data_IF_131003396518
#
_entry.id   IF_131003396518
#
_cell.length_a   1.000
_cell.length_b   1.000
_cell.length_c   1.000
_cell.angle_alpha   90.00
_cell.angle_beta   90.00
_cell.angle_gamma   90.00
#
_symmetry.space_group_name_H-M   'P 1'
#
loop_
_entity.id
_entity.type
_entity.pdbx_description
1 polymer ?
#
# COMPACT_ATOMS: atom_id res chain seq x y z
N UNK A 1 -26.61 -0.74 26.23
CA UNK A 1 -25.74 -2.25 26.90
C UNK A 1 -25.71 -2.25 25.51
N UNK A 2 -25.84 -1.55 23.83
CA UNK A 2 -25.18 -1.90 22.88
C UNK A 2 -23.59 -1.32 22.11
N UNK A 3 -23.46 -0.32 23.07
CA UNK A 3 -21.94 -0.24 22.99
C UNK A 3 -20.47 -0.63 22.93
N UNK A 4 -20.87 -1.54 24.04
CA UNK A 4 -19.65 -2.22 24.47
C UNK A 4 -19.56 -3.35 23.36
N UNK A 5 -20.85 -4.40 22.80
CA UNK A 5 -20.86 -5.11 21.54
C UNK A 5 -20.29 -4.84 20.66
N UNK A 6 -20.27 -3.54 20.42
CA UNK A 6 -19.70 -2.71 18.80
C UNK A 6 -18.07 -2.78 19.02
N UNK A 7 -17.46 -2.45 19.92
CA UNK A 7 -16.09 -2.07 19.83
C UNK A 7 -15.27 -3.83 20.17
N UNK A 8 -15.73 -4.68 21.15
CA UNK A 8 -14.89 -6.02 20.58
C UNK A 8 -15.35 -6.25 19.79
N UNK A 9 -15.78 -6.62 19.15
CA UNK A 9 -16.21 -6.73 17.59
C UNK A 9 -15.45 -6.42 16.87
N UNK A 10 -15.45 -4.89 16.53
CA UNK A 10 -14.50 -3.83 16.20
C UNK A 10 -12.66 -4.73 16.23
N UNK A 11 -12.41 -4.74 17.59
CA UNK A 11 -11.23 -5.37 17.77
C UNK A 11 -11.19 -6.85 17.34
N UNK A 12 -11.72 -7.61 17.71
CA UNK A 12 -11.86 -8.98 17.18
C UNK A 12 -11.47 -8.60 15.22
N UNK A 13 -12.53 -8.22 15.02
CA UNK A 13 -12.76 -7.67 13.29
C UNK A 13 -10.82 -8.06 12.92
N UNK A 14 -10.53 -6.81 13.38
CA UNK A 14 -9.16 -6.50 13.21
C UNK A 14 -7.83 -7.50 13.55
N UNK A 15 -7.90 -8.33 14.52
CA UNK A 15 -7.00 -9.32 15.01
C UNK A 15 -6.88 -10.80 14.91
N UNK A 16 -7.96 -11.02 14.11
CA UNK A 16 -8.36 -12.44 13.97
C UNK A 16 -8.85 -12.70 12.91
N UNK A 17 -8.55 -14.10 12.21
CA UNK A 17 -7.71 -14.57 12.78
C UNK A 17 -6.25 -14.43 11.99
N UNK A 18 -5.88 -13.38 11.58
CA UNK A 18 -4.85 -12.58 11.36
C UNK A 18 -4.81 -11.50 11.50
N UNK A 19 -3.62 -10.69 12.08
CA UNK A 19 -4.35 -9.13 12.42
C UNK A 19 -4.07 -8.31 11.04
N UNK A 20 -4.94 -6.86 10.53
CA UNK A 20 -5.14 -6.31 9.68
C UNK A 20 -5.79 -6.76 8.56
N UNK A 21 -5.79 -5.96 7.32
CA UNK A 21 -7.15 -6.30 6.92
C UNK A 21 -6.84 -6.53 5.67
N UNK A 22 -5.44 -6.29 4.85
CA UNK A 22 -4.62 -6.58 3.63
C UNK A 22 -3.71 -7.52 3.49
N UNK A 23 -3.79 -8.27 2.45
CA UNK A 23 -2.36 -9.20 2.84
C UNK A 23 -1.28 -8.92 0.93
N UNK A 24 -0.13 -9.14 0.95
CA UNK A 24 0.67 -9.04 -0.31
C UNK A 24 -0.11 -10.77 -0.86
N UNK A 25 -0.18 -10.96 -2.27
CA UNK A 25 -0.74 -11.97 -3.12
C UNK A 25 0.16 -11.80 -4.34
N UNK A 26 1.43 -12.95 -4.39
CA UNK A 26 1.73 -12.98 -6.07
C UNK A 26 0.75 -12.89 -6.83
N UNK A 27 0.77 -12.23 -8.08
CA UNK A 27 0.36 -12.59 -9.49
C UNK A 27 0.65 -13.35 -10.58
N UNK A 28 1.69 -13.94 -10.57
CA UNK A 28 2.57 -15.31 -11.24
C UNK A 28 2.89 -16.46 -10.54
N UNK A 29 3.20 -17.70 -11.23
CA UNK A 29 3.01 -18.74 -10.19
C UNK A 29 4.65 -18.86 -9.78
N UNK A 30 4.95 -19.41 -8.65
CA UNK A 30 6.15 -19.43 -8.00
C UNK A 30 6.54 -20.76 -7.47
N UNK A 31 5.78 -21.90 -8.58
CA UNK A 31 5.77 -23.47 -7.92
C UNK A 31 7.35 -23.93 -8.41
N UNK A 32 7.95 -23.45 -9.80
CA UNK A 32 9.06 -24.75 -9.88
C UNK A 32 10.40 -23.72 -10.11
N UNK A 33 11.17 -23.68 -10.31
CA UNK A 33 12.70 -23.53 -10.30
C UNK A 33 12.69 -22.30 -11.38
N UNK A 34 11.63 -22.79 -12.81
CA UNK A 34 11.92 -22.03 -13.97
C UNK A 34 11.04 -20.92 -13.45
N UNK A 35 10.18 -20.97 -12.85
CA UNK A 35 8.95 -19.83 -12.52
C UNK A 35 9.54 -18.79 -11.35
N UNK A 36 10.84 -19.23 -10.18
CA UNK A 36 11.76 -18.63 -9.42
C UNK A 36 12.70 -17.83 -10.53
N UNK A 37 12.98 -18.25 -11.85
CA UNK A 37 13.97 -17.73 -12.61
C UNK A 37 13.67 -17.02 -13.04
N UNK A 38 12.32 -16.73 -13.49
CA UNK A 38 11.47 -15.97 -14.43
C UNK A 38 11.17 -14.37 -13.29
N UNK A 39 10.51 -15.28 -11.92
CA UNK A 39 10.32 -14.26 -10.74
C UNK A 39 11.41 -13.29 -10.59
N UNK A 40 12.71 -13.91 -10.61
CA UNK A 40 13.83 -13.25 -9.79
C UNK A 40 15.21 -13.42 -11.12
N UNK A 41 16.72 -13.48 -10.45
CA UNK A 41 17.39 -14.04 -11.29
C UNK A 41 17.70 -15.20 -11.77
N UNK A 42 18.21 -14.98 -12.67
CA UNK A 42 18.62 -13.98 -13.90
C UNK A 42 17.14 -13.59 -14.72
N UNK A 43 15.88 -14.09 -14.97
CA UNK A 43 15.05 -13.52 -15.64
C UNK A 43 14.50 -12.10 -15.56
N UNK A 44 14.77 -11.99 -14.38
CA UNK A 44 14.11 -10.03 -13.77
C UNK A 44 15.05 -9.61 -14.13
N UNK A 45 16.47 -9.79 -15.24
CA UNK A 45 17.06 -8.60 -15.80
C UNK A 45 16.35 -8.04 -16.65
N UNK A 46 15.88 -8.94 -17.49
CA UNK A 46 15.23 -8.38 -19.07
C UNK A 46 14.06 -7.20 -18.79
N UNK A 47 13.29 -7.39 -17.63
CA UNK A 47 12.48 -6.11 -17.18
C UNK A 47 12.69 -5.48 -16.96
N UNK A 48 14.18 -5.30 -16.12
CA UNK A 48 15.40 -3.95 -16.26
C UNK A 48 15.43 -3.39 -17.09
N UNK A 49 16.07 -4.29 -17.60
CA UNK A 49 17.08 -3.24 -19.15
C UNK A 49 15.65 -2.96 -19.67
N UNK A 50 14.48 -3.68 -20.29
CA UNK A 50 13.90 -2.59 -21.01
C UNK A 50 12.92 -1.51 -20.49
N UNK A 51 13.12 -1.30 -19.33
CA UNK A 51 13.00 0.14 -18.47
C UNK A 51 13.88 1.06 -18.48
N UNK A 52 15.21 0.49 -18.74
CA UNK A 52 16.66 1.06 -18.70
C UNK A 52 16.36 2.11 -20.01
N UNK A 53 16.01 0.39 -21.22
CA UNK A 53 16.00 1.23 -22.54
C UNK A 53 15.04 2.59 -22.89
N UNK A 54 13.60 2.25 -22.14
CA UNK A 54 12.09 2.58 -22.40
C UNK A 54 11.78 3.49 -20.73
N UNK A 55 11.39 3.71 -19.88
CA UNK A 55 10.87 3.99 -18.64
C UNK A 55 9.34 3.63 -18.31
N UNK A 56 8.79 4.27 -19.86
CA UNK A 56 7.50 4.21 -19.76
C UNK A 56 7.09 2.62 -19.71
N UNK A 57 8.12 1.74 -19.95
CA UNK A 57 8.02 0.05 -19.52
C UNK A 57 7.63 -0.21 -18.26
N UNK A 58 7.51 1.16 -17.51
CA UNK A 58 7.45 0.41 -15.92
C UNK A 58 6.01 0.35 -15.76
N UNK A 59 4.98 1.39 -16.49
CA UNK A 59 3.81 1.01 -16.25
C UNK A 59 2.90 -0.38 -17.00
N UNK A 60 3.96 -1.35 -17.67
CA UNK A 60 3.77 -2.46 -18.47
C UNK A 60 4.38 -3.70 -17.82
N UNK A 61 5.21 -3.23 -17.33
CA UNK A 61 6.04 -4.11 -16.66
C UNK A 61 6.29 -4.88 -15.05
N UNK A 62 5.74 -3.84 -14.28
CA UNK A 62 5.23 -3.95 -13.18
C UNK A 62 3.54 -3.50 -12.59
N UNK A 63 3.59 -3.37 -11.20
CA UNK A 63 1.88 -3.16 -10.51
C UNK A 63 2.16 -1.59 -10.80
N UNK A 64 3.30 -0.76 -11.06
CA UNK A 64 3.17 0.05 -10.88
C UNK A 64 1.75 1.43 -11.68
N UNK A 65 0.95 0.83 -12.82
CA UNK A 65 -0.11 1.46 -13.32
C UNK A 65 -0.92 1.34 -12.35
N UNK A 66 -1.16 0.21 -11.78
CA UNK A 66 -2.26 0.14 -10.64
C UNK A 66 -2.32 -0.03 -9.45
N UNK A 67 -1.13 0.79 -8.49
CA UNK A 67 -0.89 0.67 -7.44
C UNK A 67 -0.76 2.24 -6.93
N UNK A 68 -1.79 2.56 -6.02
CA UNK A 68 -1.69 4.05 -5.53
C UNK A 68 -1.05 3.92 -3.61
N UNK A 69 -0.39 5.29 -3.81
CA UNK A 69 0.05 5.01 -2.42
C UNK A 69 -1.25 6.06 -1.41
N UNK A 70 -1.46 5.10 -0.48
CA UNK A 70 -2.61 5.93 0.07
C UNK A 70 -1.63 6.58 1.65
N UNK A 71 -1.35 7.93 1.28
CA UNK A 71 -0.63 7.95 2.62
C UNK A 71 -1.19 9.42 3.13
N UNK A 72 -0.62 9.21 4.81
CA UNK A 72 -0.97 9.71 6.14
C UNK A 72 0.21 10.26 6.91
N UNK A 73 0.24 11.51 7.83
CA UNK A 73 0.99 11.14 8.64
C UNK A 73 0.09 11.59 10.25
N UNK A 74 -1.01 10.99 9.80
CA UNK A 74 -2.09 10.75 11.36
C UNK A 74 -2.37 11.93 11.81
N UNK A 75 -1.71 13.19 11.47
CA UNK A 75 -2.24 14.68 12.09
C UNK A 75 -3.77 14.92 11.95
N UNK A 76 -4.55 14.37 11.39
CA UNK A 76 -6.16 14.29 10.85
C UNK A 76 -6.65 13.23 10.88
N UNK A 77 -6.82 12.25 11.67
CA UNK A 77 -7.37 11.14 11.48
C UNK A 77 -8.78 10.85 11.78
N UNK A 78 -10.35 11.04 10.94
CA UNK A 78 -11.50 11.00 11.04
C UNK A 78 -11.64 11.88 11.77
N UNK A 79 -12.70 11.68 13.02
CA UNK A 79 -13.13 12.55 14.29
C UNK A 79 -11.94 12.76 15.17
N UNK A 80 -11.06 11.72 15.07
CA UNK A 80 -10.04 11.46 16.32
C UNK A 80 -8.76 12.76 16.61
N UNK A 81 -8.70 13.50 15.38
CA UNK A 81 -7.46 14.33 15.05
C UNK A 81 -6.55 13.86 15.16
N UNK A 82 -5.36 14.68 15.85
CA UNK A 82 -3.89 13.81 15.49
C UNK A 82 -3.66 13.25 16.75
N UNK A 83 -3.43 12.02 15.95
CA UNK A 83 -3.14 10.54 16.99
C UNK A 83 -2.33 9.96 16.32
N UNK A 84 -1.54 10.22 15.34
CA UNK A 84 0.29 9.95 14.84
C UNK A 84 0.21 8.71 14.06
N UNK A 85 0.66 8.60 13.20
CA UNK A 85 0.87 7.92 12.23
C UNK A 85 0.99 5.98 12.41
N UNK A 86 1.14 6.08 13.38
CA UNK A 86 0.45 4.10 14.32
C UNK A 86 -0.86 3.32 14.30
N UNK A 87 -1.16 4.90 15.27
CA UNK A 87 -2.76 5.15 15.01
C UNK A 87 -3.94 5.50 14.16
N UNK A 88 -3.30 6.06 12.70
CA UNK A 88 -3.74 5.96 11.71
C UNK A 88 -4.39 4.71 10.64
N UNK A 89 -3.37 3.67 10.77
CA UNK A 89 -3.17 3.13 9.81
C UNK A 89 -4.24 1.85 9.66
N UNK A 90 -5.36 1.52 11.29
CA UNK A 90 -6.15 0.82 10.77
C UNK A 90 -6.97 1.77 10.18
N UNK A 91 -7.09 3.46 9.61
CA UNK A 91 -7.86 3.59 8.85
C UNK A 91 -7.61 3.37 7.23
N UNK A 92 -5.79 3.58 7.38
CA UNK A 92 -5.77 3.74 6.06
C UNK A 92 -5.44 2.14 5.49
N UNK A 93 -4.96 0.99 5.78
CA UNK A 93 -6.13 -0.46 5.46
C UNK A 93 -7.38 -0.33 5.28
N UNK A 94 -7.90 0.20 5.93
CA UNK A 94 -9.35 0.59 5.25
C UNK A 94 -9.50 1.09 3.74
N UNK A 95 -9.04 2.48 3.42
CA UNK A 95 -9.07 3.29 2.34
C UNK A 95 -8.36 1.41 1.36
N UNK A 96 -7.17 1.19 1.92
CA UNK A 96 -6.74 0.17 0.93
C UNK A 96 -7.66 -0.87 0.41
N UNK A 97 -8.38 -1.60 1.29
CA UNK A 97 -9.33 -2.84 0.90
C UNK A 97 -10.56 -2.13 -0.21
N UNK A 98 -10.99 -0.78 0.62
CA UNK A 98 -12.38 -0.39 -0.30
C UNK A 98 -11.91 0.30 -1.92
N UNK A 99 -10.70 0.77 -1.98
CA UNK A 99 -10.09 0.62 -3.14
C UNK A 99 -10.03 -0.72 -3.89
N UNK A 100 -9.66 -1.57 -3.61
CA UNK A 100 -9.32 -2.99 -4.07
C UNK A 100 -11.03 -3.39 -4.91
N UNK A 101 -11.91 -3.40 -3.36
CA UNK A 101 -13.38 -4.29 -3.48
C UNK A 101 -14.34 -2.98 -4.64
N UNK A 102 -13.62 -2.13 -4.85
CA UNK A 102 -14.64 -1.03 -5.26
C UNK A 102 -14.51 -1.06 -6.77
N UNK A 103 -12.79 -0.70 -6.81
CA UNK A 103 -12.62 -0.27 -8.23
C UNK A 103 -11.38 -0.77 -8.72
N UNK A 104 -10.79 -2.01 -7.85
CA UNK A 104 -10.08 -2.91 -8.69
C UNK A 104 -8.70 -2.45 -8.76
N UNK A 105 -8.66 -1.24 -7.98
CA UNK A 105 -6.91 -0.62 -7.51
C UNK A 105 -6.51 -1.48 -6.26
N UNK A 106 -4.88 -1.67 -7.24
CA UNK A 106 -3.91 -2.19 -5.61
C UNK A 106 -3.51 -0.87 -4.66
N UNK A 107 -3.23 -1.21 -3.43
CA UNK A 107 -3.04 0.02 -2.59
C UNK A 107 -2.07 -0.53 -1.31
N UNK A 108 -0.80 0.50 -1.41
CA UNK A 108 -0.12 0.56 -0.40
C UNK A 108 -0.42 1.67 0.70
N UNK A 109 -0.64 1.35 1.94
CA UNK A 109 -1.08 2.48 2.77
C UNK A 109 0.49 2.82 3.71
N UNK A 110 0.54 3.82 3.32
CA UNK A 110 2.14 4.72 4.33
C UNK A 110 2.27 5.59 4.82
N UNK A 111 2.37 5.29 6.61
CA UNK A 111 2.09 5.96 7.49
C UNK A 111 3.42 6.59 7.79
N UNK A 112 3.68 7.83 7.93
CA UNK A 112 4.90 9.06 7.37
C UNK A 112 4.84 9.54 9.18
N UNK A 113 5.92 9.32 10.14
CA UNK A 113 6.37 9.98 11.04
C UNK A 113 6.92 11.24 10.99
N UNK A 114 6.51 12.28 10.30
CA UNK A 114 6.83 14.05 9.93
C UNK A 114 5.77 14.23 10.00
N UNK A 115 6.00 15.31 10.91
CA UNK A 115 4.88 16.53 10.98
C UNK A 115 5.51 18.07 10.12
N UNK A 116 6.90 18.46 9.89
CA UNK A 116 7.06 19.39 8.90
C UNK A 116 6.59 18.93 7.54
N UNK A 117 5.61 20.09 6.90
CA UNK A 117 5.05 20.20 5.73
C UNK A 117 5.67 19.66 4.86
N UNK A 118 7.20 20.68 4.52
CA UNK A 118 8.33 20.74 3.87
C UNK A 118 9.09 19.17 3.60
N UNK A 119 9.76 18.45 4.64
CA UNK A 119 10.21 17.22 4.41
C UNK A 119 8.75 16.39 4.16
N UNK A 120 7.75 16.74 4.41
CA UNK A 120 6.57 15.31 4.03
C UNK A 120 6.41 15.42 3.05
N UNK A 121 6.44 16.49 2.28
CA UNK A 121 6.52 16.92 0.54
C UNK A 121 7.69 16.02 0.12
N UNK A 122 9.12 16.27 0.89
CA UNK A 122 10.10 15.87 -0.22
C UNK A 122 9.97 13.84 0.21
N UNK A 123 9.37 13.55 1.43
CA UNK A 123 9.40 12.11 1.25
C UNK A 123 8.66 11.72 0.51
N UNK A 124 7.17 11.74 0.37
CA UNK A 124 6.31 11.50 -0.84
C UNK A 124 6.65 11.46 -1.94
N UNK A 125 7.38 13.10 -2.70
CA UNK A 125 7.52 13.23 -4.08
C UNK A 125 8.79 11.89 -4.29
N UNK A 126 9.41 11.43 -3.12
CA UNK A 126 10.68 10.56 -3.74
C UNK A 126 9.73 9.59 -3.93
N UNK A 127 8.87 8.85 -3.50
CA UNK A 127 8.42 7.61 -3.43
C UNK A 127 7.32 7.84 -5.08
N UNK A 128 7.21 8.59 -5.67
CA UNK A 128 6.97 8.64 -6.92
C UNK A 128 7.04 7.47 -7.68
N UNK A 129 8.02 7.16 -7.97
CA UNK A 129 8.90 5.94 -8.93
C UNK A 129 7.95 4.63 -8.81
N UNK A 130 7.42 4.54 -7.46
CA UNK A 130 6.92 3.24 -7.23
C UNK A 130 5.09 3.66 -7.59
N UNK A 131 4.32 4.46 -7.70
CA UNK A 131 3.05 4.71 -7.37
C UNK A 131 2.46 5.51 -8.88
N UNK A 132 1.75 4.67 -8.87
CA UNK A 132 0.60 5.40 -10.41
C UNK A 132 0.18 6.70 -9.92
N UNK A 133 -0.40 6.66 -8.70
CA UNK A 133 -0.69 7.78 -7.94
C UNK A 133 -0.66 7.62 -6.44
N UNK A 134 -0.63 9.46 -5.81
CA UNK A 134 -0.87 9.02 -4.44
C UNK A 134 -2.13 9.94 -3.78
N UNK A 135 -2.65 9.32 -2.80
CA UNK A 135 -3.69 9.49 -2.31
C UNK A 135 -3.23 10.24 -0.87
N UNK A 136 -3.30 11.56 -0.73
CA UNK A 136 -3.04 12.23 0.94
C UNK A 136 -4.14 11.85 1.81
N UNK A 137 -3.89 11.70 3.14
CA UNK A 137 -5.36 11.81 3.91
C UNK A 137 -5.19 11.61 5.04
#
# INVERSE_FOLDING_TARGET
>A
MTDKLDKQRALDYHRLPQPGKLTITATKPLATQNDLALAYSPGVAAACEAIVDDPAQVANLTVRQNLVGVITNGSAVLGLGNIGPLAAKPVMEGKAVLFKKFAGIDVFDIEIDESDPDKLVEIIASLEPTFGAINLE
#
